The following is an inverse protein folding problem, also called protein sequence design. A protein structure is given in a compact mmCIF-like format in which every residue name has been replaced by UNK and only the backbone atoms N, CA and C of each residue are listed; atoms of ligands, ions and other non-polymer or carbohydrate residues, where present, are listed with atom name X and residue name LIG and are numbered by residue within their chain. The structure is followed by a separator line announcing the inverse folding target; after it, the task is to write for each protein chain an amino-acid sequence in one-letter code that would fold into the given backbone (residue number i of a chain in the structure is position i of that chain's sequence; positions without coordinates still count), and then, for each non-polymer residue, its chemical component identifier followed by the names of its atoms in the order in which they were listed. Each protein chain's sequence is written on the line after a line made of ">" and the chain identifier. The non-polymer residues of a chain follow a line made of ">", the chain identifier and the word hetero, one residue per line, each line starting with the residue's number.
data_IF_741566842683
#
_entry.id   IF_741566842683
#
_cell.length_a   1.000
_cell.length_b   1.000
_cell.length_c   1.000
_cell.angle_alpha   90.00
_cell.angle_beta   90.00
_cell.angle_gamma   90.00
#
_symmetry.space_group_name_H-M   'P 1'
#
loop_
_entity.id
_entity.type
_entity.pdbx_description
1 polymer ?
#
# COMPACT_ATOMS: atom_id res chain seq x y z
N UNK A 1 -1.65 19.95 -6.66
CA UNK A 1 -2.84 18.67 -6.42
C UNK A 1 -1.93 18.37 -5.21
N UNK A 2 -2.29 17.76 -4.32
CA UNK A 2 -1.45 16.99 -3.61
C UNK A 2 -2.55 15.53 -3.10
N UNK A 3 -1.96 14.41 -3.60
CA UNK A 3 -2.29 13.46 -3.32
C UNK A 3 -2.56 12.31 -1.97
N UNK A 4 -3.12 12.07 -1.44
CA UNK A 4 -2.97 11.01 -0.15
C UNK A 4 -3.32 9.85 -0.37
N UNK A 5 -2.31 8.52 0.10
CA UNK A 5 -2.84 7.21 -0.33
C UNK A 5 -2.90 7.13 1.86
N UNK A 6 -3.43 6.10 1.67
CA UNK A 6 -3.50 5.57 3.20
C UNK A 6 -4.13 3.59 3.31
N UNK A 7 -2.77 3.24 3.87
CA UNK A 7 -3.72 2.22 3.56
C UNK A 7 -3.68 1.21 5.32
N UNK A 8 -4.86 0.56 6.00
CA UNK A 8 -5.02 0.42 6.34
C UNK A 8 -5.25 -1.09 7.58
N UNK A 9 -4.72 -2.24 8.09
CA UNK A 9 -4.99 -3.53 7.91
C UNK A 9 -6.53 -3.39 8.91
N UNK A 10 -6.80 -4.41 8.10
CA UNK A 10 -8.14 -5.20 8.90
C UNK A 10 -8.29 -5.93 9.47
N UNK A 11 -7.71 -7.00 8.64
CA UNK A 11 -7.23 -8.62 8.92
C UNK A 11 -6.79 -9.20 8.40
N UNK A 12 -5.65 -10.45 8.31
CA UNK A 12 -5.04 -11.40 7.74
C UNK A 12 -5.42 -11.31 6.04
N UNK A 13 -4.73 -10.22 5.42
CA UNK A 13 -5.29 -10.07 4.10
C UNK A 13 -6.36 -9.74 3.34
N UNK A 14 -6.82 -8.68 4.38
CA UNK A 14 -7.98 -7.31 3.89
C UNK A 14 -7.38 -6.22 4.72
N UNK A 15 -7.23 -5.03 3.69
CA UNK A 15 -6.61 -3.79 4.17
C UNK A 15 -7.83 -2.48 3.21
N UNK A 16 -8.26 -1.50 4.40
CA UNK A 16 -8.88 -0.13 4.05
C UNK A 16 -7.59 0.41 2.63
N UNK A 17 -7.97 0.94 1.58
CA UNK A 17 -7.38 1.69 1.06
C UNK A 17 -7.86 2.94 0.71
N UNK A 18 -7.64 4.10 1.84
CA UNK A 18 -8.16 5.67 1.46
C UNK A 18 -7.56 6.32 0.49
N UNK A 19 -7.95 7.00 -0.50
CA UNK A 19 -7.68 7.95 -1.37
C UNK A 19 -8.05 9.29 -1.19
N UNK A 20 -7.25 10.29 -0.64
CA UNK A 20 -7.60 11.63 -0.92
C UNK A 20 -7.04 12.73 -1.21
N UNK A 21 -7.98 13.34 -2.61
CA UNK A 21 -7.10 14.40 -3.37
C UNK A 21 -8.06 15.53 -3.12
N UNK A 22 -6.91 16.78 -3.02
CA UNK A 22 -6.81 18.07 -3.11
C UNK A 22 -6.53 18.42 -4.09
N UNK A 23 -6.88 19.39 -4.88
CA UNK A 23 -6.34 20.11 -5.90
C UNK A 23 -6.72 21.65 -5.69
N UNK A 24 -5.87 22.19 -6.02
CA UNK A 24 -5.62 24.26 -5.63
C UNK A 24 -5.79 24.46 -7.83
N UNK A 25 -7.33 24.67 -7.93
CA UNK A 25 -8.08 24.71 -8.49
C UNK A 25 -8.04 26.71 -9.39
N UNK A 26 -6.62 26.99 -9.48
CA UNK A 26 -6.44 28.27 -9.99
C UNK A 26 -6.62 27.79 -11.24
N UNK A 27 -6.94 29.45 -12.18
CA UNK A 27 -7.70 29.39 -13.41
C UNK A 27 -8.80 28.56 -13.52
N UNK A 28 -9.35 27.55 -13.11
CA UNK A 28 -10.98 27.27 -13.35
C UNK A 28 -11.78 27.94 -13.02
N UNK A 29 -12.54 28.41 -13.82
CA UNK A 29 -13.51 29.36 -13.53
C UNK A 29 -14.83 28.73 -14.09
N UNK A 30 -14.89 27.39 -14.73
CA UNK A 30 -16.14 26.93 -14.81
C UNK A 30 -16.07 25.42 -13.36
N UNK A 31 -17.28 25.47 -12.47
CA UNK A 31 -17.39 24.42 -11.71
C UNK A 31 -17.60 23.09 -12.11
N UNK A 32 -18.32 23.08 -13.59
CA UNK A 32 -18.38 21.57 -14.14
C UNK A 32 -16.88 20.96 -14.84
N UNK A 33 -15.55 21.36 -15.16
CA UNK A 33 -14.68 21.37 -15.20
C UNK A 33 -13.74 20.93 -13.90
N UNK A 34 -14.24 21.56 -12.78
CA UNK A 34 -13.36 21.18 -11.69
C UNK A 34 -14.19 19.17 -11.03
N UNK A 35 -15.34 19.41 -11.43
CA UNK A 35 -15.83 17.83 -11.16
C UNK A 35 -15.42 17.38 -12.24
N UNK A 36 -14.76 17.38 -13.50
CA UNK A 36 -14.40 16.31 -14.40
C UNK A 36 -13.05 15.82 -14.04
N UNK A 37 -12.13 16.77 -13.71
CA UNK A 37 -10.69 16.61 -12.75
C UNK A 37 -10.86 15.44 -11.81
N UNK A 38 -12.24 15.86 -10.76
CA UNK A 38 -12.31 14.56 -9.79
C UNK A 38 -12.87 13.25 -10.13
N UNK A 39 -13.44 13.69 -11.51
CA UNK A 39 -13.64 12.62 -11.24
C UNK A 39 -12.92 11.52 -12.09
N UNK A 40 -12.08 12.00 -13.10
CA UNK A 40 -10.42 11.59 -13.73
C UNK A 40 -9.98 11.03 -12.75
N UNK A 41 -9.26 11.50 -11.77
CA UNK A 41 -9.06 11.21 -10.55
C UNK A 41 -9.13 9.91 -10.14
N UNK A 42 -10.40 9.74 -9.67
CA UNK A 42 -11.36 8.50 -8.89
C UNK A 42 -11.25 7.54 -9.83
N UNK A 43 -11.47 7.99 -10.90
CA UNK A 43 -11.28 6.54 -12.32
C UNK A 43 -10.27 6.48 -12.26
N UNK A 44 -8.69 7.02 -12.62
CA UNK A 44 -7.60 6.65 -12.31
C UNK A 44 -7.21 5.53 -11.12
N UNK A 45 -7.21 5.92 -10.00
CA UNK A 45 -7.30 5.34 -8.70
C UNK A 45 -8.06 3.88 -8.56
N UNK A 46 -9.41 3.69 -9.80
CA UNK A 46 -10.07 2.34 -9.61
C UNK A 46 -9.61 1.63 -10.29
N UNK A 47 -8.99 1.81 -11.38
CA UNK A 47 -8.04 1.16 -12.27
C UNK A 47 -7.07 0.36 -11.54
N UNK A 48 -6.10 0.75 -10.58
CA UNK A 48 -6.06 -0.26 -9.81
C UNK A 48 -6.58 -1.22 -8.91
N UNK A 49 -8.01 -1.13 -8.84
CA UNK A 49 -8.10 -2.03 -7.28
C UNK A 49 -8.17 -3.24 -8.22
N UNK A 50 -9.01 -3.24 -9.38
CA UNK A 50 -9.19 -5.00 -10.06
C UNK A 50 -7.55 -5.81 -10.21
N UNK A 51 -6.52 -5.03 -10.49
CA UNK A 51 -5.30 -5.41 -10.17
C UNK A 51 -4.96 -6.40 -9.15
N UNK A 52 -5.24 -5.51 -7.54
CA UNK A 52 -4.70 -5.38 -6.32
C UNK A 52 -5.81 -6.96 -6.17
N UNK A 53 -6.89 -6.64 -6.66
CA UNK A 53 -8.30 -7.96 -6.06
C UNK A 53 -7.87 -9.20 -6.91
N UNK A 54 -7.24 -9.27 -7.68
CA UNK A 54 -7.03 -10.21 -8.23
C UNK A 54 -5.56 -10.77 -8.48
N UNK A 55 -4.50 -10.62 -7.66
CA UNK A 55 -2.75 -10.55 -7.68
C UNK A 55 -2.61 -11.40 -6.66
N UNK A 56 -1.24 -11.89 -6.81
CA UNK A 56 -0.29 -12.50 -5.57
C UNK A 56 0.57 -12.51 -5.15
N UNK A 57 0.84 -11.70 -3.85
CA UNK A 57 2.72 -11.74 -3.56
C UNK A 57 3.57 -12.94 -3.59
N UNK A 58 4.37 -12.63 -4.58
CA UNK A 58 5.35 -13.32 -5.15
C UNK A 58 6.26 -13.26 -3.97
N UNK A 59 6.97 -13.69 -3.49
CA UNK A 59 8.32 -14.02 -3.02
C UNK A 59 9.95 -13.20 -3.06
N UNK A 60 9.85 -14.40 -4.18
CA UNK A 60 10.75 -13.69 -5.24
C UNK A 60 10.40 -13.47 -6.47
N UNK A 61 9.98 -12.20 -6.69
CA UNK A 61 9.14 -11.62 -8.11
C UNK A 61 10.62 -11.57 -9.13
N UNK A 62 10.38 -12.17 -11.02
CA UNK A 62 11.07 -12.11 -11.93
C UNK A 62 10.85 -10.73 -12.05
N UNK A 63 12.78 -9.95 -11.96
CA UNK A 63 12.42 -8.53 -12.41
C UNK A 63 13.14 -7.85 -13.72
N UNK A 64 12.38 -7.69 -14.62
CA UNK A 64 12.76 -6.95 -16.07
C UNK A 64 13.85 -6.20 -15.67
N UNK A 65 14.34 -5.37 -16.38
CA UNK A 65 15.77 -3.90 -16.57
C UNK A 65 15.22 -3.03 -15.74
N UNK A 66 13.48 -2.94 -16.59
CA UNK A 66 13.00 -1.32 -15.96
C UNK A 66 12.74 -1.38 -15.07
N UNK A 67 12.19 -2.05 -14.06
CA UNK A 67 11.72 -2.38 -12.65
C UNK A 67 12.39 -1.34 -11.96
N UNK A 68 11.64 -0.67 -10.80
CA UNK A 68 11.98 -0.43 -9.75
C UNK A 68 13.02 -1.11 -8.65
N UNK A 69 13.25 -0.90 -7.83
CA UNK A 69 14.22 -1.29 -6.56
C UNK A 69 13.22 -2.36 -5.30
N UNK A 70 12.13 -2.68 -6.48
CA UNK A 70 11.43 -3.58 -5.35
C UNK A 70 11.75 -4.46 -4.47
N UNK A 71 13.25 -5.23 -4.87
CA UNK A 71 13.63 -6.28 -3.33
C UNK A 71 14.23 -5.26 -1.95
N UNK A 72 14.34 -3.96 -2.70
CA UNK A 72 14.99 -3.28 -1.71
C UNK A 72 14.11 -2.58 -1.03
N UNK A 73 13.09 -2.12 -1.79
CA UNK A 73 11.67 -1.74 -1.12
C UNK A 73 10.85 -2.44 0.22
N UNK A 74 11.30 -3.76 -0.30
CA UNK A 74 10.80 -4.51 0.12
C UNK A 74 11.43 -5.00 1.68
N UNK A 75 13.06 -4.70 1.61
CA UNK A 75 13.79 -5.10 2.68
C UNK A 75 14.05 -4.16 3.70
N UNK A 76 13.49 -2.94 3.73
CA UNK A 76 13.13 -1.64 3.90
C UNK A 76 12.00 -1.90 5.00
N UNK A 77 10.79 -2.15 4.37
CA UNK A 77 9.64 -2.18 4.86
C UNK A 77 9.09 -3.36 5.84
N UNK A 78 10.48 -4.50 6.00
CA UNK A 78 10.67 -5.74 6.38
C UNK A 78 10.65 -4.93 8.03
N UNK A 79 11.09 -3.65 8.77
CA UNK A 79 11.14 -2.98 9.60
C UNK A 79 9.89 -3.01 10.70
N UNK A 80 8.75 -2.60 9.69
CA UNK A 80 7.61 -2.30 10.35
C UNK A 80 7.17 -3.55 10.54
N UNK A 81 7.62 -4.90 10.67
CA UNK A 81 6.81 -6.04 10.85
C UNK A 81 7.80 -6.34 12.74
N UNK A 82 6.57 -6.52 13.20
CA UNK A 82 6.90 -7.53 14.54
C UNK A 82 7.93 -8.48 14.35
N UNK A 83 8.73 -9.08 14.51
CA UNK A 83 9.58 -10.52 14.44
C UNK A 83 8.79 -10.95 16.01
N UNK A 84 8.02 -12.11 15.40
CA UNK A 84 7.17 -12.52 17.07
C UNK A 84 8.66 -12.59 18.19
N UNK A 85 8.90 -12.50 18.84
CA UNK A 85 9.75 -12.93 20.01
C UNK A 85 9.49 -14.29 20.43
N UNK A 86 8.38 -14.51 20.59
CA UNK A 86 7.47 -15.69 21.10
C UNK A 86 8.48 -17.09 20.62
N UNK A 87 9.84 -17.33 20.88
CA UNK A 87 9.87 -18.91 21.70
C UNK A 87 11.34 -18.68 22.33
N UNK A 88 11.58 -18.17 23.06
CA UNK A 88 12.57 -18.54 24.21
C UNK A 88 12.05 -19.88 24.56
N UNK A 89 12.53 -20.85 24.42
CA UNK A 89 12.47 -22.14 24.92
C UNK A 89 12.46 -22.07 26.80
N UNK A 90 11.84 -22.55 27.32
CA UNK A 90 11.86 -21.72 28.89
C UNK A 90 12.83 -22.97 29.31
N UNK A 91 13.61 -22.36 29.93
CA UNK A 91 14.58 -23.10 30.71
C UNK A 91 14.44 -23.80 31.47
N UNK A 92 14.73 -25.65 30.93
CA UNK A 92 13.75 -26.59 31.82
C UNK A 92 15.16 -26.56 33.09
N UNK A 93 14.69 -25.84 34.27
CA UNK A 93 14.87 -26.19 35.50
C UNK A 93 14.81 -27.62 36.05
N UNK A 94 15.53 -28.36 35.64
CA UNK A 94 15.72 -29.71 36.04
C UNK A 94 16.02 -29.61 37.31
N UNK A 95 15.55 -29.23 38.25
CA UNK A 95 16.21 -29.59 39.81
C UNK A 95 16.00 -31.25 40.24
N UNK A 96 17.33 -31.78 40.38
CA UNK A 96 17.55 -33.18 40.78
C UNK A 96 16.99 -33.29 42.24
#
# INVERSE_FOLDING_TARGET
>A
MVFIDAVTPIDPGNVAVTFSLTARLTDIQDPDMSLELVEEGVRQVSEDVPIWSHKTRWDRPSLARGDGPIMKFRRWADQFYIKDHTSRPADTHATA
#
